data_IF_268721579166
#
_entry.id   IF_268721579166
#
_cell.length_a   1.000
_cell.length_b   1.000
_cell.length_c   1.000
_cell.angle_alpha   90.00
_cell.angle_beta   90.00
_cell.angle_gamma   90.00
#
_symmetry.space_group_name_H-M   'P 1'
#
loop_
_entity.id
_entity.type
_entity.pdbx_description
1 polymer ?
#
# COMPACT_ATOMS: atom_id res chain seq x y z
N UNK A 1 11.62 17.28 30.20
CA UNK A 1 13.06 17.21 29.94
C UNK A 1 13.15 17.01 28.53
N UNK A 2 14.06 17.28 27.92
CA UNK A 2 14.84 16.68 26.48
C UNK A 2 16.01 16.26 26.49
N UNK A 3 16.08 15.41 25.39
CA UNK A 3 16.79 14.86 25.61
C UNK A 3 17.40 15.06 23.88
N UNK A 4 18.83 15.53 23.64
CA UNK A 4 19.21 15.68 22.15
C UNK A 4 19.35 14.68 21.60
N UNK A 5 18.59 13.86 20.35
CA UNK A 5 19.52 12.76 19.84
C UNK A 5 19.51 13.33 18.22
N UNK A 6 20.91 14.00 18.14
CA UNK A 6 21.31 14.41 16.86
C UNK A 6 20.17 15.54 16.46
N UNK A 7 20.09 15.52 15.43
CA UNK A 7 19.22 17.08 14.81
C UNK A 7 17.36 16.94 15.57
N UNK A 8 17.25 15.91 16.17
CA UNK A 8 15.37 16.05 16.28
C UNK A 8 15.36 16.52 18.34
N UNK A 9 15.24 17.52 18.47
CA UNK A 9 14.96 17.50 20.34
C UNK A 9 14.15 16.95 20.93
N UNK A 10 14.41 15.69 21.19
CA UNK A 10 13.53 14.43 21.20
C UNK A 10 11.99 15.43 23.01
N UNK A 11 11.25 15.58 22.81
CA UNK A 11 10.16 16.45 24.01
C UNK A 11 9.41 15.46 24.37
N UNK A 12 8.84 15.35 25.45
CA UNK A 12 7.62 14.45 26.18
C UNK A 12 6.55 15.03 25.25
N UNK A 13 6.60 16.21 24.70
CA UNK A 13 5.54 16.19 24.21
C UNK A 13 4.90 15.76 22.66
N UNK A 14 6.27 15.45 21.60
CA UNK A 14 6.57 14.83 20.67
C UNK A 14 6.48 13.37 20.63
N UNK A 15 6.88 12.84 21.59
CA UNK A 15 7.03 11.20 21.88
C UNK A 15 5.14 11.00 22.23
N UNK A 16 4.24 12.11 23.24
CA UNK A 16 3.25 12.11 23.25
C UNK A 16 2.48 12.05 22.20
N UNK A 17 2.50 13.32 21.74
CA UNK A 17 1.65 13.64 20.13
C UNK A 17 2.23 12.28 18.95
N UNK A 18 3.28 11.26 19.12
CA UNK A 18 3.31 10.93 18.39
C UNK A 18 2.41 9.19 18.78
N UNK A 19 2.67 9.10 19.97
CA UNK A 19 1.76 7.96 20.09
C UNK A 19 0.54 8.25 20.45
N UNK A 20 -0.51 9.34 20.19
CA UNK A 20 -1.62 9.79 19.78
C UNK A 20 -1.94 9.84 18.61
N UNK A 21 -1.17 9.90 17.38
CA UNK A 21 -1.43 10.19 16.30
C UNK A 21 -1.11 8.44 15.41
N UNK A 22 -0.10 7.75 16.12
CA UNK A 22 0.18 6.50 15.95
C UNK A 22 -1.28 5.58 15.59
N UNK A 23 -1.79 5.76 17.00
CA UNK A 23 -2.84 5.41 17.57
C UNK A 23 -4.16 5.51 17.01
N UNK A 24 -4.60 6.44 16.62
CA UNK A 24 -5.35 7.58 15.80
C UNK A 24 -5.37 6.95 14.60
N UNK A 25 -3.93 7.16 13.51
CA UNK A 25 -3.96 6.81 12.45
C UNK A 25 -3.92 4.90 12.05
N UNK A 26 -3.68 4.48 12.96
CA UNK A 26 -3.66 3.13 13.25
C UNK A 26 -5.11 2.23 13.39
N UNK A 27 -5.84 3.01 14.29
CA UNK A 27 -7.31 2.93 14.37
C UNK A 27 -8.01 2.97 13.19
N UNK A 28 -7.92 3.89 12.35
CA UNK A 28 -8.30 4.04 11.21
C UNK A 28 -8.01 3.16 10.38
N UNK A 29 -6.51 2.66 9.99
CA UNK A 29 -6.33 1.73 9.27
C UNK A 29 -7.02 0.68 9.41
N UNK A 30 -7.16 0.14 10.41
CA UNK A 30 -8.03 -1.29 11.24
C UNK A 30 -9.75 -0.86 10.33
N UNK A 31 -9.89 0.04 11.12
CA UNK A 31 -11.76 0.35 10.80
C UNK A 31 -11.56 0.36 9.02
N UNK A 32 -10.91 1.26 8.24
CA UNK A 32 -10.80 1.15 6.72
C UNK A 32 -10.48 -0.39 6.40
N UNK A 33 -9.49 -0.86 6.80
CA UNK A 33 -9.24 -2.24 6.61
C UNK A 33 -10.15 -3.16 6.69
N UNK A 34 -11.13 -3.04 7.42
CA UNK A 34 -12.07 -3.91 7.95
C UNK A 34 -13.33 -4.24 6.94
N UNK A 35 -13.43 -2.84 6.52
CA UNK A 35 -14.59 -1.65 5.60
C UNK A 35 -14.15 -2.80 4.39
N UNK A 36 -12.87 -2.57 3.96
CA UNK A 36 -12.53 -3.63 2.21
C UNK A 36 -12.72 -5.15 2.74
N UNK A 37 -11.97 -5.79 4.06
CA UNK A 37 -12.77 -6.99 3.93
C UNK A 37 -14.09 -7.48 3.83
N UNK A 38 -14.51 -6.63 4.82
CA UNK A 38 -15.88 -6.77 4.06
C UNK A 38 -16.49 -6.51 3.09
N UNK A 39 -15.98 -5.28 2.44
CA UNK A 39 -16.53 -5.46 0.55
C UNK A 39 -16.30 -6.54 -0.24
N UNK A 40 -14.89 -6.66 0.44
CA UNK A 40 -14.20 -7.55 -0.82
C UNK A 40 -14.98 -9.63 -0.05
N UNK A 41 -15.62 -9.26 0.95
CA UNK A 41 -16.36 -10.44 1.45
C UNK A 41 -17.49 -10.55 1.15
N UNK A 42 -18.47 -9.51 0.54
CA UNK A 42 -19.73 -9.74 -0.40
C UNK A 42 -19.62 -9.99 -2.14
N UNK A 43 -18.46 -9.77 -2.54
CA UNK A 43 -17.74 -10.32 -3.89
C UNK A 43 -18.16 -11.44 -3.98
N UNK A 44 -19.24 -11.79 -4.92
CA UNK A 44 -19.47 -13.46 -5.65
C UNK A 44 -18.38 -13.64 -6.27
N UNK A 45 -18.17 -12.90 -6.97
CA UNK A 45 -17.22 -13.22 -8.37
C UNK A 45 -15.80 -13.06 -7.74
N UNK A 46 -14.90 -13.20 -6.76
CA UNK A 46 -14.16 -13.62 -6.20
C UNK A 46 -13.62 -14.47 -5.10
N UNK A 47 -12.87 -15.49 -5.99
CA UNK A 47 -12.58 -16.36 -5.66
C UNK A 47 -11.85 -16.40 -3.70
N UNK A 48 -12.62 -17.68 -2.73
CA UNK A 48 -11.75 -17.33 -1.70
C UNK A 48 -9.77 -16.60 -0.94
N UNK A 49 -9.30 -17.26 -2.21
CA UNK A 49 -7.82 -16.77 -2.37
C UNK A 49 -7.60 -15.46 -2.51
N UNK A 50 -8.33 -14.77 -3.78
CA UNK A 50 -8.26 -13.46 -4.17
C UNK A 50 -9.03 -12.34 -2.85
N UNK A 51 -9.56 -12.54 -2.40
CA UNK A 51 -10.43 -12.08 -0.96
C UNK A 51 -9.64 -12.26 0.32
N UNK A 52 -8.91 -13.13 0.20
CA UNK A 52 -7.87 -13.29 1.30
C UNK A 52 -6.76 -12.72 1.40
N UNK A 53 -6.34 -12.65 0.00
CA UNK A 53 -5.17 -11.73 -0.75
C UNK A 53 -5.51 -10.14 -0.41
N UNK A 54 -6.71 -9.57 -0.89
CA UNK A 54 -7.03 -8.02 -1.41
C UNK A 54 -6.96 -7.60 0.06
N UNK A 55 -7.42 -8.45 1.08
CA UNK A 55 -7.45 -8.25 2.54
C UNK A 55 -6.54 -8.01 3.05
N UNK A 56 -5.45 -8.89 3.21
CA UNK A 56 -4.67 -8.88 3.52
C UNK A 56 -3.17 -7.46 3.00
N UNK A 57 -3.19 -7.65 1.64
CA UNK A 57 -2.73 -6.25 1.00
C UNK A 57 -2.80 -5.18 1.58
N UNK A 58 -4.54 -5.29 1.48
CA UNK A 58 -4.97 -3.35 1.98
C UNK A 58 -4.57 -3.38 3.14
N UNK A 59 -4.59 -3.91 4.37
CA UNK A 59 -4.49 -4.19 5.94
C UNK A 59 -2.85 -3.96 5.89
N UNK A 60 -2.12 -4.56 5.41
CA UNK A 60 -0.54 -4.78 5.29
C UNK A 60 -0.42 -2.94 4.93
N UNK A 61 -0.59 -2.72 3.65
CA UNK A 61 -0.46 -1.16 3.14
C UNK A 61 -1.21 -0.42 3.71
N UNK A 62 -2.47 -0.19 4.47
CA UNK A 62 -2.87 0.93 5.65
C UNK A 62 -1.80 0.96 6.83
N UNK A 63 -1.39 -0.07 7.71
CA UNK A 63 -0.69 -0.40 8.57
C UNK A 63 0.52 0.42 8.45
N UNK A 64 1.17 0.38 7.32
CA UNK A 64 2.19 0.74 7.07
C UNK A 64 2.36 2.54 6.29
N UNK A 65 0.99 2.94 6.04
CA UNK A 65 0.97 3.97 5.37
C UNK A 65 0.70 4.82 6.79
N UNK A 66 0.13 4.31 7.96
CA UNK A 66 -0.45 4.49 9.65
C UNK A 66 1.15 5.49 10.10
N UNK A 67 2.20 4.24 10.01
CA UNK A 67 3.41 4.26 10.50
C UNK A 67 3.85 5.31 9.90
N UNK A 68 4.45 5.54 8.53
CA UNK A 68 4.85 6.39 7.84
C UNK A 68 4.36 8.05 8.09
N UNK A 69 2.90 8.05 8.47
CA UNK A 69 2.24 9.33 9.32
C UNK A 69 3.07 9.81 10.25
N UNK A 70 2.56 8.68 11.55
CA UNK A 70 3.40 9.07 12.84
C UNK A 70 4.88 9.36 12.36
N UNK A 71 5.41 8.26 12.15
CA UNK A 71 6.89 8.99 12.24
C UNK A 71 7.54 10.16 11.53
N UNK A 72 6.50 10.65 10.39
CA UNK A 72 6.81 11.79 9.74
C UNK A 72 6.38 13.49 10.54
N UNK A 73 5.20 12.76 11.49
CA UNK A 73 4.57 14.01 12.43
C UNK A 73 5.62 14.40 13.37
N UNK A 74 6.62 13.77 13.80
CA UNK A 74 7.86 13.68 14.76
C UNK A 74 9.08 14.28 14.04
N UNK A 75 8.83 14.68 12.89
CA UNK A 75 10.33 15.26 12.05
C UNK A 75 11.20 14.19 11.73
N UNK A 76 10.89 12.54 11.54
CA UNK A 76 11.89 12.09 11.55
C UNK A 76 12.36 11.92 10.00
N UNK A 77 13.37 12.05 9.40
CA UNK A 77 13.84 12.02 8.10
C UNK A 77 13.66 10.12 7.32
N UNK A 78 12.76 10.69 6.93
CA UNK A 78 12.05 9.37 5.64
C UNK A 78 12.36 9.02 5.05
N UNK A 79 13.69 9.63 4.24
CA UNK A 79 14.18 9.29 2.92
C UNK A 79 14.81 8.13 2.59
N UNK A 80 15.16 7.16 3.84
CA UNK A 80 15.69 6.15 3.64
C UNK A 80 14.42 4.81 3.10
N UNK A 81 13.36 5.20 4.30
CA UNK A 81 12.19 4.64 3.99
C UNK A 81 11.57 4.51 2.43
N UNK A 82 11.52 5.94 1.95
CA UNK A 82 11.03 6.38 0.56
C UNK A 82 12.14 5.70 -0.09
N UNK A 83 13.74 5.43 -0.47
CA UNK A 83 14.35 4.88 -1.10
C UNK A 83 13.87 3.51 -1.26
N UNK A 84 14.06 2.75 0.23
CA UNK A 84 13.39 1.89 0.12
C UNK A 84 12.47 1.02 -0.05
N UNK A 85 11.01 1.41 -0.15
CA UNK A 85 10.06 1.33 -0.31
C UNK A 85 9.93 1.51 -1.86
N UNK A 86 10.43 2.17 -2.51
CA UNK A 86 11.04 2.64 -4.02
C UNK A 86 11.71 1.18 -4.53
N UNK A 87 12.86 0.97 -3.74
CA UNK A 87 13.49 -0.21 -4.60
C UNK A 87 12.52 -1.48 -4.59
N UNK A 88 12.00 -1.75 -3.30
CA UNK A 88 10.48 -2.75 -3.19
C UNK A 88 9.77 -2.67 -4.22
N UNK A 89 9.16 -1.30 -4.58
CA UNK A 89 8.36 -1.26 -5.39
C UNK A 89 8.30 -1.68 -7.21
N UNK A 90 9.65 -1.40 -7.50
CA UNK A 90 10.22 -1.47 -8.61
C UNK A 90 10.35 -2.96 -8.65
N UNK A 91 10.93 -3.81 -7.70
CA UNK A 91 11.23 -5.04 -7.38
C UNK A 91 10.01 -5.91 -7.76
N UNK A 92 8.58 -5.18 -7.37
CA UNK A 92 7.64 -5.97 -7.81
C UNK A 92 7.21 -5.75 -8.78
N UNK A 93 7.45 -4.12 -9.55
CA UNK A 93 7.00 -4.01 -10.91
C UNK A 93 7.26 -5.05 -11.58
N UNK A 94 9.14 -5.42 -11.45
CA UNK A 94 9.65 -6.25 -12.33
C UNK A 94 8.88 -7.84 -12.09
N UNK A 95 8.35 -8.40 -11.05
CA UNK A 95 8.12 -9.48 -10.54
C UNK A 95 6.53 -9.39 -11.34
N UNK A 96 5.91 -8.53 -11.38
CA UNK A 96 4.83 -8.50 -12.14
C UNK A 96 4.82 -8.13 -13.49
N UNK A 97 5.70 -7.91 -14.45
CA UNK A 97 5.96 -7.72 -15.54
C UNK A 97 5.41 -8.54 -16.68
N UNK A 98 5.44 -9.52 -16.14
CA UNK A 98 4.94 -10.44 -17.31
C UNK A 98 3.42 -10.44 -17.55
N UNK A 99 2.86 -10.48 -16.03
CA UNK A 99 1.13 -10.44 -16.17
C UNK A 99 0.79 -8.86 -17.01
N UNK A 100 1.44 -7.75 -16.63
CA UNK A 100 1.01 -6.86 -17.24
C UNK A 100 1.21 -6.54 -18.43
N UNK A 101 2.02 -7.30 -18.91
CA UNK A 101 2.60 -7.35 -20.51
C UNK A 101 1.91 -8.07 -21.44
N UNK A 102 1.10 -9.08 -20.68
CA UNK A 102 0.08 -10.01 -21.41
C UNK A 102 -0.91 -9.71 -21.16
N UNK A 103 -1.45 -8.53 -20.57
CA UNK A 103 -2.54 -7.98 -19.94
C UNK A 103 -2.87 -6.46 -21.31
N UNK A 104 -1.69 -5.95 -21.44
CA UNK A 104 -1.58 -5.07 -22.28
C UNK A 104 -1.89 -5.29 -23.84
N UNK A 105 -0.98 -6.45 -23.89
CA UNK A 105 -1.38 -7.68 -24.99
C UNK A 105 -2.45 -7.78 -25.26
N UNK A 106 -3.19 -8.38 -24.78
CA UNK A 106 -4.82 -8.62 -24.98
C UNK A 106 -5.50 -7.44 -24.73
N UNK A 107 -5.43 -5.98 -24.32
CA UNK A 107 -6.24 -4.76 -24.80
C UNK A 107 -5.70 -4.52 -26.16
N UNK A 108 -4.34 -4.40 -26.70
CA UNK A 108 -4.01 -3.89 -28.14
C UNK A 108 -4.74 -4.81 -29.44
N UNK A 109 -4.65 -6.29 -28.81
CA UNK A 109 -5.27 -6.85 -29.83
C UNK A 109 -6.71 -6.80 -30.10
N UNK A 110 -7.47 -6.68 -29.28
CA UNK A 110 -8.97 -6.34 -29.09
C UNK A 110 -9.05 -4.72 -29.39
N UNK A 111 -8.85 -3.97 -29.24
CA UNK A 111 -8.22 -2.48 -30.37
C UNK A 111 -8.17 -2.12 -31.29
N UNK A 112 -7.02 -3.02 -32.09
CA UNK A 112 -6.25 -3.27 -33.31
C UNK A 112 -7.48 -3.90 -34.07
N UNK A 113 -8.97 -4.47 -34.03
CA UNK A 113 -9.20 -5.39 -34.91
C UNK A 113 -8.26 -6.07 -35.97
N UNK A 114 -7.39 -6.87 -35.38
CA UNK A 114 -6.94 -7.12 -36.75
C UNK A 114 -6.95 -8.74 -37.17
N UNK A 115 -8.12 -9.62 -36.41
CA UNK A 115 -8.75 -10.18 -36.96
C UNK A 115 -10.47 -10.10 -37.48
N UNK A 116 -10.67 -10.24 -38.80
CA UNK A 116 -11.68 -10.45 -38.91
C UNK A 116 -12.12 -11.70 -38.89
N UNK A 117 -13.50 -12.05 -38.60
CA UNK A 117 -13.92 -13.89 -38.71
C UNK A 117 -13.61 -13.85 -40.06
N UNK A 118 -13.47 -14.90 -40.44
CA UNK A 118 -12.97 -15.23 -41.52
C UNK A 118 -12.19 -15.65 -42.39
N UNK A 119 -10.64 -15.35 -42.27
CA UNK A 119 -9.56 -15.10 -42.87
C UNK A 119 -8.86 -16.41 -42.18
N UNK A 120 -9.10 -17.22 -43.00
CA UNK A 120 -8.38 -18.67 -42.85
C UNK A 120 -6.88 -18.57 -43.59
#
# INVERSE_FOLDING_TARGET
LAIPLGAVRLSALMVVKAALLLIATVWLAVVVGKYIDERVRISEELTPSIRVLVGKVAKVGLVLVAGVIALSSVGLDLTALTIFSGAVGVGLAFGLQKVVSNFVSGIIILLDKSIKPGDT
#
